data_IF_346136136875
#
_entry.id   IF_346136136875
#
_cell.length_a   1.000
_cell.length_b   1.000
_cell.length_c   1.000
_cell.angle_alpha   90.00
_cell.angle_beta   90.00
_cell.angle_gamma   90.00
#
_symmetry.space_group_name_H-M   'P 1'
#
loop_
_entity.id
_entity.type
_entity.pdbx_description
1 polymer ?
#
# COMPACT_ATOMS: atom_id res chain seq x y z
N UNK A 1 16.81 5.84 3.43
CA UNK A 1 15.96 5.16 1.99
C UNK A 1 16.06 4.15 2.41
N UNK A 2 14.25 3.81 3.00
CA UNK A 2 13.51 2.62 3.18
C UNK A 2 13.36 1.92 2.35
N UNK A 3 13.27 0.74 1.96
CA UNK A 3 13.14 -0.10 0.78
C UNK A 3 12.07 -0.53 0.57
N UNK A 4 10.78 -0.22 1.02
CA UNK A 4 9.80 -0.93 1.08
C UNK A 4 9.08 0.38 -0.14
N UNK A 5 9.43 1.31 -0.15
CA UNK A 5 8.64 2.36 -0.92
C UNK A 5 8.41 1.76 -2.79
N UNK A 6 8.77 1.29 -2.55
CA UNK A 6 10.03 0.80 -4.50
C UNK A 6 8.38 0.31 -4.86
N UNK A 7 7.61 -0.77 -4.10
CA UNK A 7 6.43 -1.42 -4.89
C UNK A 7 5.38 -0.81 -5.48
N UNK A 8 5.15 -0.15 -4.05
CA UNK A 8 3.77 0.74 -3.94
C UNK A 8 3.83 1.83 -4.57
N UNK A 9 5.08 2.91 -4.33
CA UNK A 9 5.51 3.86 -5.30
C UNK A 9 5.52 3.89 -7.22
N UNK A 10 6.38 2.56 -7.11
CA UNK A 10 6.56 1.76 -8.28
C UNK A 10 5.11 1.49 -9.57
N UNK A 11 4.12 1.23 -8.88
CA UNK A 11 2.40 0.94 -9.22
C UNK A 11 2.32 1.72 -8.69
N UNK A 12 1.78 2.98 -8.20
CA UNK A 12 1.34 4.37 -8.28
C UNK A 12 1.92 5.62 -9.34
N UNK A 13 3.05 5.44 -8.94
CA UNK A 13 3.81 6.33 -10.68
C UNK A 13 3.19 5.57 -11.62
N UNK A 14 3.15 4.20 -11.67
CA UNK A 14 2.65 4.26 -13.23
C UNK A 14 1.15 4.13 -13.59
N UNK A 15 0.75 4.52 -12.63
CA UNK A 15 -0.52 4.70 -13.02
C UNK A 15 -1.34 6.30 -12.42
N UNK A 16 -0.41 7.01 -12.09
CA UNK A 16 -1.17 8.46 -11.51
C UNK A 16 -1.62 8.38 -9.99
N UNK A 17 -1.55 7.06 -9.34
CA UNK A 17 -2.17 7.27 -8.11
C UNK A 17 -1.54 7.91 -7.38
N UNK A 18 -2.49 8.43 -6.28
CA UNK A 18 -1.89 9.18 -5.14
C UNK A 18 -1.08 7.82 -4.04
N UNK A 19 -0.27 8.01 -3.19
CA UNK A 19 -0.33 6.85 -2.09
C UNK A 19 0.29 7.57 -0.64
N UNK A 20 -0.52 7.16 0.08
CA UNK A 20 -0.05 7.55 1.70
C UNK A 20 0.69 6.25 2.42
N UNK A 21 0.99 6.38 3.27
CA UNK A 21 1.55 5.60 3.91
C UNK A 21 1.80 5.61 5.79
N UNK A 22 1.56 5.17 7.22
CA UNK A 22 1.88 5.31 8.00
C UNK A 22 2.28 3.58 8.50
N UNK A 23 3.16 3.78 9.30
CA UNK A 23 3.74 2.63 10.51
C UNK A 23 4.03 3.11 12.02
N UNK A 24 3.56 1.79 12.70
CA UNK A 24 3.11 2.15 14.13
C UNK A 24 4.07 0.83 14.64
N UNK A 25 5.20 0.93 15.44
CA UNK A 25 5.72 -0.17 16.43
C UNK A 25 4.70 -0.36 17.92
N UNK A 26 4.20 -1.64 17.63
CA UNK A 26 3.44 -2.06 18.94
C UNK A 26 4.27 -3.26 19.39
N UNK A 27 3.46 -4.20 19.97
CA UNK A 27 4.33 -5.68 19.85
C UNK A 27 4.51 -6.03 19.05
N UNK A 28 3.34 -6.06 17.41
CA UNK A 28 4.13 -6.16 16.22
C UNK A 28 4.53 -4.52 15.36
N UNK A 29 4.76 -4.65 14.39
CA UNK A 29 4.99 -3.51 13.38
C UNK A 29 3.87 -4.09 12.41
N UNK A 30 2.59 -2.49 12.37
CA UNK A 30 1.85 -2.47 11.88
C UNK A 30 1.61 -1.27 11.07
N UNK A 31 1.48 -1.75 9.54
CA UNK A 31 1.33 -0.32 8.61
C UNK A 31 -0.03 -0.68 8.02
N UNK A 32 -0.40 0.85 7.83
CA UNK A 32 -1.85 1.14 7.26
C UNK A 32 -0.95 2.22 5.96
N UNK A 33 -1.45 1.51 4.73
CA UNK A 33 -1.14 2.16 3.23
C UNK A 33 -2.70 2.48 2.85
N UNK A 34 -2.59 3.60 2.09
CA UNK A 34 -3.54 4.15 1.36
C UNK A 34 -2.85 4.32 0.05
N UNK A 35 -3.65 3.63 -0.90
CA UNK A 35 -3.50 4.00 -2.51
C UNK A 35 -4.68 4.39 -3.42
N UNK A 36 -4.96 5.47 -4.29
CA UNK A 36 -6.48 6.25 -4.51
C UNK A 36 -5.90 6.06 -5.97
N UNK A 37 -6.89 5.70 -6.81
CA UNK A 37 -7.15 6.45 -8.15
C UNK A 37 -7.49 7.97 -8.30
N UNK A 38 -7.16 8.46 -9.36
CA UNK A 38 -7.42 10.00 -9.58
C UNK A 38 -9.06 10.30 -9.57
N UNK A 39 -9.71 9.31 -10.12
CA UNK A 39 -10.94 9.49 -10.09
C UNK A 39 -11.65 8.57 -8.97
N UNK A 40 -11.23 7.98 -8.10
CA UNK A 40 -12.15 7.51 -7.28
C UNK A 40 -11.18 7.34 -5.74
N UNK A 41 -12.32 6.49 -5.01
CA UNK A 41 -11.92 6.73 -3.60
C UNK A 41 -10.53 6.37 -3.28
N UNK A 42 -9.99 7.28 -2.39
CA UNK A 42 -8.86 6.52 -1.53
C UNK A 42 -9.65 5.69 -0.61
N UNK A 43 -8.55 4.29 -0.45
CA UNK A 43 -8.80 3.17 0.28
C UNK A 43 -7.64 2.92 1.03
N UNK A 44 -7.39 2.36 2.23
CA UNK A 44 -6.75 2.29 3.32
C UNK A 44 -6.75 0.57 3.63
N UNK A 45 -5.69 0.09 3.92
CA UNK A 45 -5.08 -1.79 4.10
C UNK A 45 -3.56 -1.30 4.99
N UNK A 46 -4.53 -2.33 5.91
CA UNK A 46 -3.59 -2.43 6.78
C UNK A 46 -3.20 -3.69 7.36
N UNK A 47 -1.96 -4.32 7.55
CA UNK A 47 -1.25 -5.22 7.79
C UNK A 47 -0.49 -5.51 8.66
N UNK A 48 0.01 -6.31 9.43
CA UNK A 48 0.71 -6.43 10.34
C UNK A 48 2.13 -7.47 9.55
N UNK A 49 3.70 -7.10 10.46
CA UNK A 49 4.64 -7.57 10.52
C UNK A 49 5.70 -8.03 11.38
N UNK A 50 6.59 -8.32 11.27
CA UNK A 50 7.59 -8.87 12.24
C UNK A 50 8.39 -8.05 11.96
N UNK A 51 8.62 -7.30 10.83
CA UNK A 51 9.32 -6.38 10.21
C UNK A 51 8.89 -4.88 10.42
N UNK A 52 8.80 -3.66 10.18
CA UNK A 52 8.34 -2.39 9.46
C UNK A 52 8.31 -2.55 7.60
N UNK A 53 9.65 -2.99 7.66
CA UNK A 53 9.13 -3.97 6.03
C UNK A 53 8.32 -4.87 5.52
N UNK A 54 7.87 -5.45 5.93
CA UNK A 54 7.07 -6.90 6.31
C UNK A 54 5.78 -6.20 6.42
N UNK A 55 5.38 -5.46 7.38
CA UNK A 55 3.99 -4.55 7.70
C UNK A 55 3.97 -3.76 6.52
N UNK A 56 4.58 -3.11 6.22
CA UNK A 56 3.94 -2.21 4.46
C UNK A 56 4.39 -2.98 3.16
N UNK A 57 5.10 -4.10 3.21
CA UNK A 57 4.89 -5.32 2.00
C UNK A 57 3.34 -5.80 2.05
N UNK A 58 3.27 -6.24 3.11
CA UNK A 58 1.92 -6.70 3.53
C UNK A 58 0.87 -5.63 2.87
N UNK A 59 0.79 -4.62 3.16
CA UNK A 59 -0.13 -3.79 3.14
C UNK A 59 -0.43 -2.97 1.96
N UNK A 60 0.81 -3.21 1.32
CA UNK A 60 0.96 -2.44 -0.46
C UNK A 60 0.99 -3.66 -1.38
N UNK A 61 0.96 -5.17 -1.22
CA UNK A 61 0.09 -6.13 -2.04
C UNK A 61 -0.91 -6.03 -1.53
N UNK A 62 -1.77 -6.20 -0.50
CA UNK A 62 -3.21 -5.83 -0.52
C UNK A 62 -3.52 -4.45 -0.95
N UNK A 63 -3.19 -3.36 -1.24
CA UNK A 63 -3.50 -2.23 -1.73
C UNK A 63 -3.78 -2.55 -3.58
N UNK A 64 -2.26 -2.63 -3.84
CA UNK A 64 -1.85 -3.07 -5.31
C UNK A 64 -3.14 -4.52 -5.68
N UNK A 65 -3.12 -5.30 -4.74
CA UNK A 65 -4.05 -6.38 -5.48
C UNK A 65 -5.44 -5.91 -5.71
N UNK A 66 -6.21 -5.25 -4.56
CA UNK A 66 -7.50 -4.34 -4.60
C UNK A 66 -7.70 -3.81 -5.91
N UNK A 67 -6.74 -3.04 -6.52
CA UNK A 67 -6.44 -2.30 -7.72
C UNK A 67 -6.57 -2.69 -8.98
N UNK A 68 -5.73 -4.17 -8.91
CA UNK A 68 -5.98 -4.88 -9.92
C UNK A 68 -6.66 -5.99 -10.31
N UNK A 69 -7.90 -6.06 -9.00
CA UNK A 69 -9.27 -6.93 -9.54
C UNK A 69 -9.84 -5.53 -9.48
N UNK A 70 -9.65 -4.51 -9.37
CA UNK A 70 -11.39 -3.40 -9.41
C UNK A 70 -10.85 -2.96 -11.17
N UNK A 71 -9.41 -2.54 -11.56
CA UNK A 71 -9.19 -3.01 -13.06
C UNK A 71 -9.86 -3.77 -14.02
N UNK A 72 -9.98 -5.06 -13.65
CA UNK A 72 -10.61 -5.80 -14.38
C UNK A 72 -12.09 -6.13 -14.88
N UNK A 73 -12.79 -5.06 -14.30
CA UNK A 73 -13.84 -4.63 -14.19
C UNK A 73 -14.68 -4.51 -15.14
N UNK A 74 -13.46 -3.61 -16.19
CA UNK A 74 -14.17 -2.93 -17.22
C UNK A 74 -13.66 -3.16 -18.44
#
# INVERSE_FOLDING_TARGET
MHICDGLLREYAAGRGFAFAWETVKAERWVADVSLGAPTASRAWWRAEGDTEQEALNRASDRAIAFWRAAGRSG
#
